data_IF_474121375729
#
_entry.id   IF_474121375729
#
_cell.length_a   1.000
_cell.length_b   1.000
_cell.length_c   1.000
_cell.angle_alpha   90.00
_cell.angle_beta   90.00
_cell.angle_gamma   90.00
#
_symmetry.space_group_name_H-M   'P 1'
#
loop_
_entity.id
_entity.type
_entity.pdbx_description
1 polymer ?
2 non-polymer ?
3 non-polymer ?
4 non-polymer ?
5 non-polymer ?
6 water ?
#
# COMPACT_ATOMS: atom_id res chain seq x y z
N UNK A 1 1.07 16.57 -32.06
CA UNK A 1 0.71 17.99 -31.78
C UNK A 1 0.90 18.31 -30.28
N UNK A 2 0.43 17.40 -29.41
CA UNK A 2 0.39 17.65 -27.97
C UNK A 2 1.76 17.82 -27.30
N UNK A 3 2.79 17.08 -27.75
CA UNK A 3 4.12 17.20 -27.16
C UNK A 3 5.16 17.84 -28.12
N UNK A 4 4.69 18.51 -29.16
CA UNK A 4 5.55 19.25 -30.05
C UNK A 4 5.46 20.73 -29.67
N UNK A 5 6.62 21.37 -29.54
CA UNK A 5 6.66 22.77 -29.13
C UNK A 5 6.38 23.73 -30.30
N UNK A 6 5.36 24.56 -30.16
CA UNK A 6 5.08 25.63 -31.11
C UNK A 6 5.72 26.95 -30.70
N UNK A 7 5.65 27.30 -29.43
CA UNK A 7 6.38 28.44 -28.90
C UNK A 7 6.80 28.17 -27.45
N UNK A 8 7.99 28.66 -27.11
CA UNK A 8 8.49 28.72 -25.74
C UNK A 8 8.95 30.14 -25.47
N UNK A 9 8.58 30.70 -24.31
CA UNK A 9 9.05 32.03 -23.96
C UNK A 9 9.12 32.24 -22.46
N UNK A 10 9.99 33.14 -22.03
CA UNK A 10 10.08 33.50 -20.63
C UNK A 10 9.06 34.60 -20.36
N UNK A 11 8.36 34.49 -19.24
CA UNK A 11 7.30 35.43 -18.85
C UNK A 11 7.40 35.79 -17.37
N UNK A 12 6.64 36.81 -16.98
CA UNK A 12 6.50 37.22 -15.58
C UNK A 12 7.84 37.50 -14.94
N UNK A 13 8.52 38.55 -15.44
CA UNK A 13 9.84 38.91 -14.94
C UNK A 13 10.86 37.85 -15.23
N UNK A 14 10.58 37.04 -16.26
CA UNK A 14 11.39 35.85 -16.62
C UNK A 14 11.43 34.74 -15.54
N UNK A 15 10.49 34.79 -14.60
CA UNK A 15 10.39 33.78 -13.54
C UNK A 15 9.57 32.56 -13.93
N UNK A 16 8.97 32.58 -15.13
CA UNK A 16 8.18 31.45 -15.66
C UNK A 16 8.58 31.19 -17.11
N UNK A 17 8.50 29.94 -17.55
CA UNK A 17 8.57 29.61 -18.97
C UNK A 17 7.20 29.13 -19.36
N UNK A 18 6.70 29.65 -20.48
CA UNK A 18 5.47 29.14 -21.03
C UNK A 18 5.76 28.41 -22.33
N UNK A 19 5.18 27.22 -22.46
CA UNK A 19 5.20 26.43 -23.69
C UNK A 19 3.80 26.47 -24.30
N UNK A 20 3.73 26.85 -25.58
CA UNK A 20 2.51 26.68 -26.36
C UNK A 20 2.77 25.42 -27.20
N UNK A 21 1.94 24.38 -27.02
CA UNK A 21 2.12 23.08 -27.70
C UNK A 21 1.40 23.19 -29.03
N UNK A 22 1.67 22.26 -29.95
CA UNK A 22 1.04 22.39 -31.28
C UNK A 22 -0.48 22.13 -31.28
N UNK A 23 -1.01 21.56 -30.21
CA UNK A 23 -2.48 21.46 -30.07
C UNK A 23 -3.10 22.70 -29.41
N UNK A 24 -2.29 23.75 -29.23
CA UNK A 24 -2.73 25.06 -28.75
C UNK A 24 -2.92 25.14 -27.23
N UNK A 25 -2.70 24.03 -26.54
CA UNK A 25 -2.60 24.01 -25.06
C UNK A 25 -1.36 24.75 -24.60
N UNK A 26 -1.39 25.28 -23.39
CA UNK A 26 -0.25 26.01 -22.86
C UNK A 26 0.14 25.38 -21.56
N UNK A 27 1.44 25.34 -21.27
CA UNK A 27 1.96 24.81 -20.00
C UNK A 27 2.92 25.84 -19.41
N UNK A 28 2.96 25.93 -18.08
CA UNK A 28 3.79 26.92 -17.39
C UNK A 28 4.76 26.19 -16.45
N UNK A 29 6.03 26.63 -16.44
CA UNK A 29 7.07 26.00 -15.66
C UNK A 29 7.86 27.06 -14.93
N UNK A 30 7.84 27.03 -13.58
CA UNK A 30 8.63 28.04 -12.87
C UNK A 30 10.12 27.91 -13.15
N UNK A 31 10.80 29.04 -13.34
CA UNK A 31 12.23 29.07 -13.56
C UNK A 31 12.99 28.36 -12.48
N UNK A 32 12.58 28.53 -11.23
CA UNK A 32 13.33 27.90 -10.14
C UNK A 32 13.30 26.37 -10.24
N UNK A 33 12.16 25.83 -10.65
CA UNK A 33 11.99 24.39 -10.84
C UNK A 33 12.82 23.90 -12.05
N UNK A 34 12.85 24.67 -13.13
CA UNK A 34 13.71 24.32 -14.24
C UNK A 34 15.19 24.28 -13.81
N UNK A 35 15.65 25.30 -13.12
CA UNK A 35 17.04 25.36 -12.71
C UNK A 35 17.36 24.15 -11.81
N UNK A 36 16.47 23.91 -10.83
CA UNK A 36 16.58 22.78 -9.87
C UNK A 36 16.66 21.44 -10.57
N UNK A 37 16.06 21.37 -11.76
CA UNK A 37 15.95 20.11 -12.49
C UNK A 37 16.75 20.07 -13.79
N UNK A 38 17.77 20.91 -13.86
CA UNK A 38 18.73 20.86 -14.98
C UNK A 38 19.26 19.43 -15.11
N UNK A 39 19.20 18.84 -16.30
CA UNK A 39 19.68 17.45 -16.44
C UNK A 39 21.14 17.30 -16.85
N UNK A 40 21.91 18.39 -16.83
CA UNK A 40 23.29 18.32 -17.27
C UNK A 40 24.12 17.53 -16.28
N UNK A 41 25.32 17.13 -16.68
CA UNK A 41 26.10 16.22 -15.84
C UNK A 41 26.62 16.91 -14.57
N UNK A 42 26.69 18.25 -14.56
CA UNK A 42 27.00 18.94 -13.30
C UNK A 42 25.86 18.80 -12.28
N UNK A 43 24.62 18.79 -12.75
CA UNK A 43 23.47 18.92 -11.87
C UNK A 43 22.81 17.61 -11.56
N UNK A 44 23.14 16.57 -12.32
CA UNK A 44 22.32 15.38 -12.34
C UNK A 44 23.18 14.20 -12.68
N UNK A 45 23.13 13.18 -11.83
CA UNK A 45 23.94 11.99 -12.02
C UNK A 45 23.16 10.94 -12.79
N UNK A 46 23.47 10.78 -14.08
CA UNK A 46 22.64 9.95 -14.93
C UNK A 46 22.62 8.48 -14.51
N UNK A 47 23.75 7.95 -14.08
CA UNK A 47 23.81 6.55 -13.66
C UNK A 47 22.88 6.23 -12.48
N UNK A 48 22.60 7.23 -11.64
CA UNK A 48 21.74 7.07 -10.47
C UNK A 48 20.32 7.61 -10.69
N UNK A 49 20.13 8.34 -11.78
CA UNK A 49 18.93 9.07 -12.07
C UNK A 49 18.59 9.95 -10.87
N UNK A 50 19.58 10.72 -10.44
CA UNK A 50 19.47 11.47 -9.18
C UNK A 50 20.10 12.84 -9.28
N UNK A 51 19.57 13.76 -8.46
CA UNK A 51 19.99 15.16 -8.49
C UNK A 51 21.28 15.33 -7.67
N UNK A 52 22.31 15.88 -8.29
CA UNK A 52 23.56 16.28 -7.61
C UNK A 52 23.47 17.72 -7.10
N UNK A 53 22.72 18.55 -7.81
CA UNK A 53 22.62 19.96 -7.45
C UNK A 53 22.18 20.11 -6.00
N UNK A 54 22.83 21.00 -5.24
CA UNK A 54 22.47 21.24 -3.83
C UNK A 54 21.42 22.33 -3.76
N UNK A 55 20.60 22.33 -2.71
CA UNK A 55 19.69 23.47 -2.44
C UNK A 55 20.49 24.77 -2.31
N UNK A 56 21.68 24.66 -1.70
CA UNK A 56 22.59 25.79 -1.52
C UNK A 56 22.96 26.46 -2.85
N UNK A 57 22.92 25.70 -3.94
CA UNK A 57 23.30 26.21 -5.27
C UNK A 57 22.16 26.90 -5.97
N UNK A 58 20.97 26.84 -5.39
CA UNK A 58 19.77 27.27 -6.07
C UNK A 58 19.35 28.67 -5.63
N UNK A 59 19.35 29.61 -6.59
CA UNK A 59 18.81 30.94 -6.36
C UNK A 59 17.30 30.87 -6.49
N UNK A 60 16.55 30.97 -5.37
CA UNK A 60 15.11 30.84 -5.44
C UNK A 60 14.40 31.99 -6.15
N UNK A 61 15.11 33.09 -6.37
CA UNK A 61 14.59 34.26 -7.11
C UNK A 61 15.06 34.29 -8.55
N UNK A 62 15.56 33.14 -9.02
CA UNK A 62 16.18 33.06 -10.35
C UNK A 62 15.17 33.34 -11.44
N UNK A 63 15.65 33.97 -12.50
CA UNK A 63 14.89 34.11 -13.72
C UNK A 63 15.71 33.59 -14.89
N UNK A 64 15.02 33.28 -15.99
CA UNK A 64 15.68 32.84 -17.22
C UNK A 64 16.39 34.02 -17.88
N UNK A 65 17.68 33.87 -18.19
CA UNK A 65 18.42 34.94 -18.88
C UNK A 65 18.14 34.91 -20.40
N UNK A 66 18.18 33.73 -20.99
CA UNK A 66 17.88 33.58 -22.42
C UNK A 66 17.27 32.23 -22.70
N UNK A 67 16.50 32.17 -23.79
CA UNK A 67 15.85 30.94 -24.20
C UNK A 67 15.73 30.90 -25.72
N UNK A 68 16.14 29.78 -26.30
CA UNK A 68 15.77 29.40 -27.66
C UNK A 68 15.12 28.00 -27.64
N UNK A 69 14.44 27.65 -28.72
CA UNK A 69 13.77 26.36 -28.77
C UNK A 69 13.63 25.86 -30.18
N UNK A 70 13.37 24.57 -30.29
CA UNK A 70 12.91 23.97 -31.53
C UNK A 70 11.70 23.11 -31.21
N UNK A 71 11.26 22.26 -32.12
CA UNK A 71 10.04 21.50 -31.86
C UNK A 71 10.12 20.51 -30.69
N UNK A 72 11.33 20.09 -30.34
CA UNK A 72 11.54 19.00 -29.40
C UNK A 72 12.35 19.37 -28.14
N UNK A 73 12.91 20.57 -28.10
CA UNK A 73 13.81 20.95 -26.99
C UNK A 73 13.77 22.44 -26.69
N UNK A 74 14.01 22.78 -25.43
CA UNK A 74 14.26 24.16 -25.01
C UNK A 74 15.71 24.28 -24.53
N UNK A 75 16.34 25.40 -24.82
CA UNK A 75 17.72 25.66 -24.48
C UNK A 75 17.77 26.97 -23.73
N UNK A 76 18.22 26.91 -22.46
CA UNK A 76 18.17 28.02 -21.53
C UNK A 76 19.54 28.44 -21.05
N UNK A 77 19.78 29.74 -21.07
CA UNK A 77 20.88 30.32 -20.33
C UNK A 77 20.40 30.96 -19.06
N UNK A 78 21.20 30.76 -18.02
CA UNK A 78 20.90 31.32 -16.71
C UNK A 78 21.75 32.55 -16.40
N UNK A 79 21.30 33.39 -15.45
CA UNK A 79 22.09 34.58 -15.12
C UNK A 79 23.55 34.40 -14.77
N UNK A 80 23.90 33.29 -14.09
CA UNK A 80 25.30 32.98 -13.76
C UNK A 80 26.06 32.24 -14.87
N UNK A 81 25.48 32.20 -16.05
CA UNK A 81 26.02 31.57 -17.26
C UNK A 81 25.85 30.05 -17.29
N UNK A 82 25.18 29.47 -16.29
CA UNK A 82 24.87 28.04 -16.40
C UNK A 82 23.94 27.83 -17.61
N UNK A 83 24.01 26.66 -18.22
CA UNK A 83 23.26 26.36 -19.43
C UNK A 83 22.50 25.06 -19.28
N UNK A 84 21.24 25.05 -19.70
CA UNK A 84 20.37 23.88 -19.56
C UNK A 84 19.60 23.52 -20.84
N UNK A 85 19.39 22.22 -21.06
CA UNK A 85 18.52 21.71 -22.15
C UNK A 85 17.43 20.83 -21.59
N UNK A 86 16.19 21.07 -22.01
CA UNK A 86 15.04 20.28 -21.57
C UNK A 86 14.28 19.74 -22.78
N UNK A 87 13.91 18.48 -22.72
CA UNK A 87 13.19 17.76 -23.79
C UNK A 87 11.68 17.95 -23.70
N UNK A 88 11.04 18.14 -24.84
CA UNK A 88 9.60 18.41 -24.91
C UNK A 88 8.76 17.37 -24.17
N UNK A 89 9.05 16.10 -24.39
CA UNK A 89 8.26 15.02 -23.80
C UNK A 89 8.35 15.02 -22.27
N UNK A 90 9.56 15.23 -21.78
CA UNK A 90 9.86 15.30 -20.34
C UNK A 90 9.11 16.47 -19.70
N UNK A 91 9.14 17.62 -20.37
CA UNK A 91 8.36 18.77 -19.93
C UNK A 91 6.84 18.48 -19.93
N UNK A 92 6.34 17.92 -21.03
CA UNK A 92 4.91 17.67 -21.15
C UNK A 92 4.37 16.79 -20.03
N UNK A 93 5.11 15.73 -19.70
CA UNK A 93 4.72 14.78 -18.66
C UNK A 93 4.59 15.50 -17.29
N UNK A 94 5.46 16.49 -17.07
CA UNK A 94 5.60 17.18 -15.78
C UNK A 94 4.86 18.50 -15.69
N UNK A 95 4.00 18.76 -16.68
CA UNK A 95 3.13 19.93 -16.70
C UNK A 95 2.40 20.06 -15.35
N UNK A 96 2.34 21.28 -14.86
CA UNK A 96 1.78 21.59 -13.51
C UNK A 96 0.25 21.73 -13.48
N UNK A 97 -0.42 21.56 -14.62
CA UNK A 97 -1.88 21.56 -14.60
C UNK A 97 -2.40 20.42 -13.75
N UNK A 98 -3.53 20.67 -13.12
CA UNK A 98 -4.13 19.67 -12.26
C UNK A 98 -4.35 18.35 -12.98
N UNK A 99 -4.85 18.41 -14.23
CA UNK A 99 -5.11 17.18 -15.00
C UNK A 99 -3.85 16.38 -15.26
N UNK A 100 -2.80 17.07 -15.72
CA UNK A 100 -1.53 16.44 -15.99
C UNK A 100 -0.91 15.84 -14.72
N UNK A 101 -0.91 16.59 -13.63
CA UNK A 101 -0.37 16.06 -12.38
C UNK A 101 -1.16 14.84 -11.90
N UNK A 102 -2.49 14.89 -11.97
CA UNK A 102 -3.31 13.78 -11.48
C UNK A 102 -3.09 12.51 -12.34
N UNK A 103 -2.93 12.70 -13.64
CA UNK A 103 -2.69 11.59 -14.53
C UNK A 103 -1.41 10.87 -14.18
N UNK A 104 -0.37 11.67 -13.97
CA UNK A 104 0.92 11.15 -13.60
C UNK A 104 0.85 10.42 -12.23
N UNK A 105 0.19 11.01 -11.26
CA UNK A 105 0.02 10.33 -9.95
C UNK A 105 -0.71 9.00 -10.06
N UNK A 106 -1.73 8.92 -10.91
CA UNK A 106 -2.42 7.64 -11.13
C UNK A 106 -1.46 6.60 -11.69
N UNK A 107 -0.56 7.03 -12.59
CA UNK A 107 0.42 6.16 -13.19
C UNK A 107 1.45 5.67 -12.19
N UNK A 108 1.83 6.51 -11.23
CA UNK A 108 2.85 6.13 -10.25
C UNK A 108 2.27 5.22 -9.15
N UNK A 109 1.04 5.49 -8.72
CA UNK A 109 0.51 4.90 -7.45
C UNK A 109 -0.70 3.97 -7.54
N UNK A 110 -1.21 3.77 -8.76
CA UNK A 110 -2.29 2.78 -9.01
C UNK A 110 -3.43 2.94 -8.00
N UNK A 111 -4.06 4.11 -7.94
CA UNK A 111 -5.07 4.35 -6.90
C UNK A 111 -6.42 3.66 -7.11
N UNK A 112 -6.68 3.09 -8.29
CA UNK A 112 -8.01 2.50 -8.58
C UNK A 112 -8.36 1.46 -7.51
N UNK A 113 -9.57 1.56 -7.00
CA UNK A 113 -10.00 0.73 -5.90
C UNK A 113 -11.40 0.20 -6.20
N UNK A 114 -11.60 -1.11 -6.08
CA UNK A 114 -12.92 -1.69 -6.20
C UNK A 114 -13.34 -2.20 -4.83
N UNK A 115 -14.26 -1.50 -4.21
CA UNK A 115 -14.85 -1.91 -2.94
C UNK A 115 -15.79 -3.08 -3.15
N UNK A 116 -15.90 -3.91 -2.11
CA UNK A 116 -16.74 -5.08 -2.17
C UNK A 116 -17.30 -5.49 -0.80
N UNK A 117 -18.36 -6.28 -0.88
CA UNK A 117 -19.00 -6.94 0.25
C UNK A 117 -19.12 -8.44 0.02
N UNK A 118 -20.20 -9.03 0.53
CA UNK A 118 -20.40 -10.47 0.48
C UNK A 118 -20.52 -11.03 -0.95
N UNK A 119 -20.73 -10.15 -1.93
CA UNK A 119 -20.80 -10.54 -3.37
C UNK A 119 -19.45 -10.83 -4.03
N UNK A 120 -18.36 -10.55 -3.33
CA UNK A 120 -17.02 -10.75 -3.87
C UNK A 120 -16.86 -12.06 -4.65
N UNK A 121 -16.27 -11.93 -5.83
CA UNK A 121 -15.81 -13.03 -6.64
C UNK A 121 -14.32 -13.06 -6.36
N UNK A 122 -13.85 -14.03 -5.60
CA UNK A 122 -12.46 -14.06 -5.17
C UNK A 122 -11.50 -14.18 -6.37
N UNK A 123 -10.67 -13.14 -6.62
CA UNK A 123 -9.79 -13.25 -7.78
C UNK A 123 -8.81 -14.38 -7.58
N UNK A 124 -8.64 -15.20 -8.62
CA UNK A 124 -7.90 -16.45 -8.51
C UNK A 124 -6.98 -16.63 -9.70
N UNK A 125 -5.73 -16.98 -9.42
CA UNK A 125 -4.74 -17.30 -10.45
C UNK A 125 -3.96 -18.55 -10.06
N UNK A 126 -3.25 -19.10 -11.04
CA UNK A 126 -2.38 -20.23 -10.81
C UNK A 126 -1.03 -19.78 -10.27
N UNK A 127 -0.57 -20.47 -9.24
CA UNK A 127 0.68 -20.18 -8.52
C UNK A 127 1.91 -20.26 -9.42
N UNK A 128 2.04 -21.37 -10.13
CA UNK A 128 3.22 -21.55 -10.97
C UNK A 128 3.24 -20.55 -12.14
N UNK A 129 2.06 -20.21 -12.68
CA UNK A 129 1.98 -19.22 -13.75
C UNK A 129 2.47 -17.86 -13.27
N UNK A 130 2.09 -17.48 -12.05
CA UNK A 130 2.54 -16.22 -11.46
C UNK A 130 4.08 -16.19 -11.32
N UNK A 131 4.67 -17.29 -10.90
CA UNK A 131 6.13 -17.35 -10.74
C UNK A 131 6.81 -17.29 -12.12
N UNK A 132 6.17 -17.88 -13.12
CA UNK A 132 6.80 -18.05 -14.43
C UNK A 132 6.59 -16.88 -15.38
N UNK A 133 5.38 -16.31 -15.40
CA UNK A 133 5.01 -15.36 -16.43
C UNK A 133 4.80 -13.98 -15.87
N UNK A 134 5.46 -12.99 -16.48
CA UNK A 134 5.24 -11.60 -16.08
C UNK A 134 3.81 -11.15 -16.27
N UNK A 135 3.14 -11.62 -17.31
CA UNK A 135 1.75 -11.23 -17.57
C UNK A 135 0.85 -11.63 -16.37
N UNK A 136 1.12 -12.81 -15.85
CA UNK A 136 0.34 -13.34 -14.73
C UNK A 136 0.74 -12.64 -13.41
N UNK A 137 2.04 -12.38 -13.23
CA UNK A 137 2.50 -11.69 -12.00
C UNK A 137 1.99 -10.25 -11.98
N UNK A 138 1.91 -9.63 -13.15
CA UNK A 138 1.30 -8.30 -13.25
C UNK A 138 -0.17 -8.34 -12.87
N UNK A 139 -0.89 -9.32 -13.39
CA UNK A 139 -2.31 -9.44 -13.03
C UNK A 139 -2.47 -9.66 -11.52
N UNK A 140 -1.59 -10.46 -10.93
CA UNK A 140 -1.59 -10.74 -9.50
C UNK A 140 -1.45 -9.43 -8.68
N UNK A 141 -0.36 -8.71 -8.90
CA UNK A 141 -0.10 -7.52 -8.09
C UNK A 141 -1.08 -6.38 -8.35
N UNK A 142 -1.54 -6.20 -9.61
CA UNK A 142 -2.46 -5.11 -9.90
C UNK A 142 -3.84 -5.42 -9.31
N UNK A 143 -4.23 -6.69 -9.29
CA UNK A 143 -5.47 -7.08 -8.65
C UNK A 143 -5.39 -6.99 -7.14
N UNK A 144 -4.25 -7.39 -6.57
CA UNK A 144 -4.01 -7.26 -5.14
C UNK A 144 -4.18 -5.81 -4.73
N UNK A 145 -3.62 -4.87 -5.52
CA UNK A 145 -3.73 -3.45 -5.22
C UNK A 145 -5.16 -2.96 -5.36
N UNK A 146 -5.83 -3.35 -6.44
CA UNK A 146 -7.16 -2.81 -6.72
C UNK A 146 -8.29 -3.40 -5.84
N UNK A 147 -8.30 -4.72 -5.68
CA UNK A 147 -9.36 -5.46 -4.96
C UNK A 147 -8.97 -5.73 -3.48
N UNK A 148 -7.67 -5.89 -3.23
CA UNK A 148 -7.15 -6.07 -1.86
C UNK A 148 -6.88 -7.55 -1.55
N UNK A 149 -7.21 -8.44 -2.47
CA UNK A 149 -6.91 -9.84 -2.27
C UNK A 149 -6.87 -10.62 -3.59
N UNK A 150 -5.98 -11.60 -3.64
CA UNK A 150 -5.89 -12.59 -4.71
C UNK A 150 -5.59 -13.97 -4.15
N UNK A 151 -6.34 -14.97 -4.58
CA UNK A 151 -6.00 -16.34 -4.25
C UNK A 151 -5.14 -16.94 -5.34
N UNK A 152 -4.09 -17.64 -4.94
CA UNK A 152 -3.30 -18.42 -5.89
C UNK A 152 -3.54 -19.88 -5.61
N UNK A 153 -3.92 -20.66 -6.63
CA UNK A 153 -4.16 -22.09 -6.47
C UNK A 153 -3.05 -22.90 -7.12
N UNK A 154 -2.94 -24.17 -6.76
CA UNK A 154 -1.93 -25.05 -7.35
C UNK A 154 -0.52 -24.93 -6.78
N UNK A 155 -0.34 -24.34 -5.60
CA UNK A 155 0.95 -24.44 -4.92
C UNK A 155 1.13 -25.87 -4.37
N UNK A 156 2.31 -26.18 -3.85
CA UNK A 156 2.53 -27.47 -3.18
C UNK A 156 1.83 -27.50 -1.82
N UNK A 157 1.86 -28.66 -1.16
CA UNK A 157 1.39 -28.77 0.23
C UNK A 157 2.58 -28.86 1.19
N UNK A 158 3.64 -28.11 0.89
CA UNK A 158 4.89 -28.18 1.63
C UNK A 158 5.35 -26.76 1.93
N UNK A 159 6.10 -26.55 3.02
CA UNK A 159 6.65 -25.21 3.27
C UNK A 159 7.56 -24.70 2.15
N UNK A 160 7.75 -23.38 2.08
CA UNK A 160 8.64 -22.79 1.09
C UNK A 160 7.94 -22.12 -0.07
N UNK A 161 6.63 -22.19 -0.15
CA UNK A 161 5.90 -21.57 -1.25
C UNK A 161 5.77 -20.05 -1.06
N UNK A 162 5.56 -19.59 0.16
CA UNK A 162 5.46 -18.13 0.35
C UNK A 162 6.81 -17.47 0.09
N UNK A 163 7.90 -18.17 0.38
CA UNK A 163 9.25 -17.65 0.11
C UNK A 163 9.47 -17.45 -1.39
N UNK A 164 8.91 -18.33 -2.21
CA UNK A 164 9.00 -18.15 -3.66
C UNK A 164 8.28 -16.89 -4.12
N UNK A 165 7.11 -16.64 -3.55
CA UNK A 165 6.38 -15.45 -3.86
C UNK A 165 7.14 -14.20 -3.39
N UNK A 166 7.78 -14.32 -2.24
CA UNK A 166 8.62 -13.26 -1.68
C UNK A 166 9.72 -12.83 -2.62
N UNK A 167 10.39 -13.82 -3.20
CA UNK A 167 11.43 -13.56 -4.21
C UNK A 167 10.85 -12.95 -5.47
N UNK A 168 9.67 -13.43 -5.87
CA UNK A 168 9.02 -12.91 -7.05
C UNK A 168 8.72 -11.41 -6.85
N UNK A 169 8.33 -11.05 -5.63
CA UNK A 169 8.12 -9.63 -5.30
C UNK A 169 9.47 -8.91 -5.21
N UNK A 170 10.36 -9.43 -4.38
CA UNK A 170 11.69 -8.87 -4.18
C UNK A 170 12.27 -9.44 -2.91
N UNK A 171 11.64 -9.11 -1.80
CA UNK A 171 11.97 -9.70 -0.52
C UNK A 171 10.81 -9.53 0.45
N UNK A 172 10.77 -10.42 1.44
CA UNK A 172 9.76 -10.40 2.48
C UNK A 172 10.19 -9.47 3.61
N UNK A 173 9.22 -9.14 4.46
CA UNK A 173 9.35 -8.22 5.56
C UNK A 173 9.56 -9.02 6.85
N UNK A 174 10.79 -9.02 7.37
CA UNK A 174 11.11 -9.75 8.59
C UNK A 174 10.50 -9.13 9.82
N UNK A 175 9.93 -9.97 10.68
CA UNK A 175 9.39 -9.50 11.97
C UNK A 175 9.88 -10.44 13.06
N UNK A 176 9.49 -10.15 14.30
CA UNK A 176 9.86 -10.99 15.44
C UNK A 176 9.35 -12.42 15.37
N UNK A 177 8.36 -12.67 14.51
CA UNK A 177 7.83 -14.03 14.37
C UNK A 177 8.55 -14.81 13.26
N UNK A 178 9.58 -14.20 12.68
CA UNK A 178 10.43 -14.86 11.68
C UNK A 178 10.30 -14.34 10.27
N UNK A 179 11.13 -14.85 9.37
CA UNK A 179 10.96 -14.53 7.94
C UNK A 179 9.63 -15.08 7.39
N UNK A 180 9.30 -16.29 7.77
CA UNK A 180 7.98 -16.89 7.54
C UNK A 180 7.60 -17.48 8.89
N UNK A 181 6.35 -17.91 9.04
CA UNK A 181 5.88 -18.39 10.31
C UNK A 181 4.79 -19.42 10.12
N UNK A 182 4.61 -20.27 11.13
CA UNK A 182 3.74 -21.45 11.01
C UNK A 182 2.50 -21.25 11.89
N UNK A 183 1.35 -21.14 11.24
CA UNK A 183 0.08 -21.01 11.93
C UNK A 183 -0.41 -22.42 12.22
N UNK A 184 -0.29 -22.83 13.48
CA UNK A 184 -0.74 -24.13 13.94
C UNK A 184 -0.89 -24.04 15.46
N UNK A 185 -1.55 -25.02 16.05
CA UNK A 185 -1.80 -25.03 17.48
C UNK A 185 -0.49 -25.38 18.16
N UNK A 186 -0.08 -24.54 19.10
CA UNK A 186 1.19 -24.75 19.78
C UNK A 186 1.03 -24.75 21.29
N UNK A 187 1.74 -25.66 21.93
CA UNK A 187 1.85 -25.66 23.39
C UNK A 187 2.53 -24.37 23.84
N UNK A 188 1.97 -23.75 24.89
CA UNK A 188 2.45 -22.47 25.40
C UNK A 188 2.50 -21.42 24.30
N UNK A 189 1.42 -21.34 23.53
CA UNK A 189 1.35 -20.43 22.37
C UNK A 189 1.73 -19.00 22.76
N UNK A 190 2.60 -18.37 21.96
CA UNK A 190 2.99 -17.00 22.23
C UNK A 190 2.07 -15.98 21.55
N UNK A 191 1.02 -16.48 20.90
CA UNK A 191 0.10 -15.65 20.14
C UNK A 191 -1.22 -16.41 19.99
N UNK A 192 -2.36 -15.72 20.04
CA UNK A 192 -3.67 -16.35 19.93
C UNK A 192 -3.84 -17.05 18.58
N UNK A 193 -3.12 -16.56 17.57
CA UNK A 193 -3.14 -17.21 16.25
C UNK A 193 -2.69 -18.68 16.31
N UNK A 194 -1.76 -18.97 17.23
CA UNK A 194 -1.17 -20.29 17.33
C UNK A 194 -1.94 -21.19 18.33
N UNK A 195 -3.27 -21.08 18.29
CA UNK A 195 -4.22 -21.93 19.06
C UNK A 195 -5.30 -22.39 18.08
N UNK A 196 -6.28 -23.17 18.53
CA UNK A 196 -7.42 -23.58 17.69
C UNK A 196 -8.64 -22.63 17.83
N UNK A 197 -8.44 -21.53 18.53
CA UNK A 197 -9.53 -20.63 18.80
C UNK A 197 -9.97 -19.86 17.58
N UNK A 198 -11.17 -19.30 17.65
CA UNK A 198 -11.69 -18.38 16.64
C UNK A 198 -10.87 -17.11 16.63
N UNK A 199 -10.55 -16.59 15.45
CA UNK A 199 -10.01 -15.24 15.34
C UNK A 199 -11.07 -14.38 14.73
N UNK A 200 -11.55 -13.38 15.47
CA UNK A 200 -12.47 -12.42 14.93
C UNK A 200 -11.69 -11.54 13.97
N UNK A 201 -12.40 -10.67 13.25
CA UNK A 201 -11.76 -9.79 12.28
C UNK A 201 -10.65 -8.97 12.92
N UNK A 202 -9.49 -8.99 12.28
CA UNK A 202 -8.38 -8.18 12.69
C UNK A 202 -7.47 -7.89 11.50
N UNK A 203 -6.60 -6.90 11.68
CA UNK A 203 -5.41 -6.69 10.85
C UNK A 203 -4.25 -7.29 11.61
N UNK A 204 -3.21 -7.74 10.92
CA UNK A 204 -2.04 -8.27 11.58
C UNK A 204 -1.08 -7.16 11.99
N UNK A 205 -0.53 -7.34 13.19
CA UNK A 205 0.62 -6.59 13.66
C UNK A 205 0.44 -5.09 13.88
N UNK A 206 -0.73 -4.66 14.39
CA UNK A 206 -0.83 -3.26 14.80
C UNK A 206 0.12 -2.91 15.95
N UNK A 207 0.70 -3.91 16.61
CA UNK A 207 1.74 -3.64 17.64
C UNK A 207 3.00 -3.01 17.05
N UNK A 208 3.16 -3.06 15.71
CA UNK A 208 4.21 -2.29 15.02
C UNK A 208 3.68 -0.95 14.56
N UNK A 209 4.51 0.10 14.63
CA UNK A 209 4.08 1.40 14.07
C UNK A 209 3.90 1.39 12.55
N UNK A 210 4.58 0.46 11.89
CA UNK A 210 4.45 0.25 10.45
C UNK A 210 3.98 -1.19 10.19
N UNK A 211 2.67 -1.42 10.33
CA UNK A 211 2.21 -2.80 10.14
C UNK A 211 2.50 -3.32 8.73
N UNK A 212 2.73 -4.63 8.59
CA UNK A 212 2.88 -5.22 7.26
C UNK A 212 1.81 -4.78 6.29
N UNK A 213 2.22 -4.40 5.08
CA UNK A 213 1.25 -3.99 4.03
C UNK A 213 0.49 -5.12 3.36
N UNK A 214 1.22 -6.19 3.08
CA UNK A 214 0.70 -7.33 2.34
C UNK A 214 1.01 -8.58 3.15
N UNK A 215 0.01 -9.43 3.27
CA UNK A 215 0.15 -10.70 3.95
C UNK A 215 -0.03 -11.87 2.96
N UNK A 216 0.76 -12.90 3.14
CA UNK A 216 0.67 -14.14 2.40
C UNK A 216 0.37 -15.28 3.35
N UNK A 217 -0.64 -16.09 3.04
CA UNK A 217 -0.99 -17.27 3.83
C UNK A 217 -1.19 -18.47 2.91
N UNK A 218 -0.40 -19.50 3.14
CA UNK A 218 -0.37 -20.72 2.32
C UNK A 218 -0.92 -21.86 3.14
N UNK A 219 -1.97 -22.49 2.64
CA UNK A 219 -2.53 -23.67 3.32
C UNK A 219 -1.72 -24.94 3.01
N UNK A 220 -1.11 -25.51 4.05
CA UNK A 220 -0.33 -26.76 3.99
C UNK A 220 -1.21 -27.93 4.41
N UNK A 221 -1.90 -27.78 5.55
CA UNK A 221 -2.86 -28.76 6.05
C UNK A 221 -4.11 -28.00 6.49
N UNK A 222 -5.28 -28.57 6.19
CA UNK A 222 -6.56 -28.02 6.61
C UNK A 222 -7.36 -29.09 7.34
N UNK A 223 -8.20 -28.66 8.29
CA UNK A 223 -9.02 -29.56 9.10
C UNK A 223 -10.47 -29.48 8.64
N UNK A 224 -11.22 -30.57 8.82
CA UNK A 224 -12.66 -30.59 8.50
C UNK A 224 -13.52 -30.05 9.65
N UNK A 225 -12.90 -29.83 10.81
CA UNK A 225 -13.65 -29.52 12.03
C UNK A 225 -13.95 -28.04 12.21
N UNK A 226 -13.44 -27.22 11.29
CA UNK A 226 -13.66 -25.79 11.32
C UNK A 226 -12.54 -25.14 10.50
N UNK A 227 -12.12 -23.95 10.93
CA UNK A 227 -10.98 -23.29 10.31
C UNK A 227 -11.26 -22.57 9.02
N UNK A 228 -12.55 -22.28 8.77
CA UNK A 228 -12.93 -21.46 7.61
C UNK A 228 -12.34 -20.06 7.72
N UNK A 229 -12.04 -19.43 6.58
CA UNK A 229 -11.55 -18.07 6.55
C UNK A 229 -12.70 -17.08 6.31
N UNK A 230 -12.54 -15.88 6.83
CA UNK A 230 -13.47 -14.79 6.60
C UNK A 230 -12.65 -13.52 6.36
N UNK A 231 -13.17 -12.67 5.47
CA UNK A 231 -12.55 -11.40 5.13
C UNK A 231 -13.63 -10.36 4.97
N UNK A 232 -13.22 -9.12 5.15
CA UNK A 232 -14.07 -7.96 4.95
C UNK A 232 -13.20 -6.82 4.38
N UNK A 233 -13.84 -5.94 3.61
CA UNK A 233 -13.18 -4.79 3.00
C UNK A 233 -13.30 -3.65 3.99
N UNK A 234 -12.21 -3.43 4.73
CA UNK A 234 -12.24 -2.40 5.75
C UNK A 234 -12.58 -1.02 5.23
N UNK A 235 -12.17 -0.70 4.01
CA UNK A 235 -12.42 0.64 3.48
C UNK A 235 -13.91 0.78 3.21
N UNK A 236 -14.52 -0.28 2.69
CA UNK A 236 -15.98 -0.32 2.50
C UNK A 236 -16.74 -0.19 3.82
N UNK A 237 -16.28 -0.90 4.84
CA UNK A 237 -16.93 -0.84 6.15
C UNK A 237 -16.80 0.56 6.77
N UNK A 238 -15.64 1.19 6.63
CA UNK A 238 -15.43 2.52 7.20
C UNK A 238 -16.36 3.52 6.53
N UNK A 239 -16.55 3.38 5.22
CA UNK A 239 -17.51 4.22 4.47
C UNK A 239 -18.95 4.09 5.05
N UNK A 240 -19.37 2.85 5.29
CA UNK A 240 -20.69 2.56 5.82
C UNK A 240 -20.80 3.14 7.24
N UNK A 241 -19.73 3.05 8.01
CA UNK A 241 -19.76 3.53 9.40
C UNK A 241 -19.91 5.04 9.46
N UNK A 242 -19.15 5.75 8.62
CA UNK A 242 -19.23 7.21 8.57
C UNK A 242 -20.65 7.64 8.22
N UNK A 243 -21.27 6.93 7.28
CA UNK A 243 -22.64 7.24 6.86
C UNK A 243 -23.65 6.92 7.95
N UNK A 244 -23.56 5.71 8.52
CA UNK A 244 -24.51 5.24 9.51
C UNK A 244 -24.32 5.83 10.89
N UNK A 245 -23.07 6.07 11.29
CA UNK A 245 -22.79 6.55 12.64
C UNK A 245 -21.55 7.42 12.67
N UNK A 246 -21.71 8.68 12.30
CA UNK A 246 -20.59 9.59 12.20
C UNK A 246 -19.87 9.79 13.53
N UNK A 247 -20.58 9.72 14.66
CA UNK A 247 -19.89 9.90 15.95
C UNK A 247 -18.94 8.74 16.22
N UNK A 248 -19.40 7.54 15.97
CA UNK A 248 -18.55 6.34 16.09
C UNK A 248 -17.30 6.44 15.19
N UNK A 249 -17.53 6.85 13.95
CA UNK A 249 -16.43 7.09 13.01
C UNK A 249 -15.43 8.14 13.52
N UNK A 250 -15.96 9.27 13.99
CA UNK A 250 -15.11 10.31 14.54
C UNK A 250 -14.26 9.77 15.71
N UNK A 251 -14.88 9.03 16.62
CA UNK A 251 -14.12 8.43 17.77
C UNK A 251 -13.02 7.47 17.30
N UNK A 252 -13.37 6.55 16.41
CA UNK A 252 -12.40 5.57 15.99
C UNK A 252 -11.29 6.15 15.11
N UNK A 253 -11.58 7.21 14.38
CA UNK A 253 -10.56 7.88 13.59
C UNK A 253 -9.78 8.98 14.34
N UNK A 254 -10.05 9.21 15.63
CA UNK A 254 -9.34 10.21 16.39
C UNK A 254 -8.67 9.71 17.70
N UNK A 255 -9.01 8.51 18.14
CA UNK A 255 -8.55 8.00 19.42
C UNK A 255 -7.35 7.11 19.27
N UNK A 256 -6.25 7.45 19.93
CA UNK A 256 -5.09 6.58 19.92
C UNK A 256 -5.28 5.42 20.91
N UNK A 257 -5.17 4.21 20.36
CA UNK A 257 -5.28 2.94 21.07
C UNK A 257 -3.88 2.33 21.20
N UNK A 258 -3.56 1.82 22.38
CA UNK A 258 -2.28 1.20 22.61
C UNK A 258 -2.36 -0.28 22.28
N UNK A 259 -1.34 -0.79 21.59
CA UNK A 259 -1.16 -2.19 21.26
C UNK A 259 0.19 -2.68 21.83
N UNK A 260 0.25 -3.97 22.13
CA UNK A 260 1.37 -4.59 22.83
C UNK A 260 1.60 -6.02 22.38
N UNK A 261 2.85 -6.45 22.43
CA UNK A 261 3.21 -7.84 22.15
C UNK A 261 4.51 -8.12 22.89
N UNK A 262 4.48 -9.07 23.81
CA UNK A 262 5.64 -9.42 24.61
C UNK A 262 5.81 -10.92 24.55
N UNK A 263 7.04 -11.37 24.32
CA UNK A 263 7.30 -12.81 24.19
C UNK A 263 8.62 -13.10 23.51
N UNK A 264 8.73 -14.32 23.01
CA UNK A 264 9.93 -14.79 22.39
C UNK A 264 9.54 -15.64 21.21
N UNK A 265 10.14 -15.34 20.07
CA UNK A 265 9.97 -16.19 18.89
C UNK A 265 11.28 -16.17 18.07
N UNK A 266 11.34 -15.46 16.95
CA UNK A 266 12.61 -15.30 16.21
C UNK A 266 13.65 -14.63 17.10
N UNK A 267 13.20 -13.69 17.90
CA UNK A 267 14.00 -13.00 18.89
C UNK A 267 13.10 -12.79 20.10
N UNK A 268 13.67 -12.37 21.22
CA UNK A 268 12.86 -11.91 22.37
C UNK A 268 12.42 -10.47 22.12
N UNK A 269 11.18 -10.18 22.48
CA UNK A 269 10.58 -8.91 22.17
C UNK A 269 9.65 -8.37 23.24
N UNK A 270 9.53 -7.05 23.25
CA UNK A 270 8.62 -6.32 24.09
C UNK A 270 8.20 -5.11 23.26
N UNK A 271 7.10 -5.23 22.55
CA UNK A 271 6.72 -4.26 21.53
C UNK A 271 5.50 -3.46 22.00
N UNK A 272 5.51 -2.14 21.76
CA UNK A 272 4.40 -1.27 22.12
C UNK A 272 4.17 -0.25 21.01
N UNK A 273 2.91 0.04 20.72
CA UNK A 273 2.59 1.06 19.72
C UNK A 273 1.32 1.80 20.11
N UNK A 274 1.04 2.91 19.40
CA UNK A 274 -0.22 3.59 19.47
C UNK A 274 -0.70 3.79 18.04
N UNK A 275 -1.99 3.52 17.80
CA UNK A 275 -2.63 3.80 16.50
C UNK A 275 -4.05 4.25 16.73
N UNK A 276 -4.52 5.02 15.76
CA UNK A 276 -5.93 5.26 15.57
C UNK A 276 -6.47 4.04 14.78
N UNK A 277 -7.56 3.44 15.21
CA UNK A 277 -8.10 2.23 14.54
C UNK A 277 -8.47 2.51 13.08
N UNK A 278 -9.06 3.66 12.81
CA UNK A 278 -9.34 4.14 11.46
C UNK A 278 -8.36 5.28 11.19
N UNK A 279 -7.38 5.03 10.33
CA UNK A 279 -6.33 6.00 10.14
C UNK A 279 -6.57 6.76 8.83
N UNK A 280 -6.78 8.07 8.96
CA UNK A 280 -7.11 8.95 7.82
C UNK A 280 -5.88 9.68 7.31
N UNK A 281 -5.84 9.98 6.01
CA UNK A 281 -4.81 10.88 5.50
C UNK A 281 -5.20 12.35 5.74
N UNK A 282 -4.35 13.28 5.29
CA UNK A 282 -4.58 14.68 5.52
C UNK A 282 -5.87 15.18 4.83
N UNK A 283 -6.39 14.44 3.86
CA UNK A 283 -7.65 14.81 3.20
C UNK A 283 -8.88 14.11 3.76
N UNK A 284 -8.76 13.40 4.88
CA UNK A 284 -9.91 12.70 5.45
C UNK A 284 -10.21 11.32 4.88
N UNK A 285 -9.36 10.80 4.01
CA UNK A 285 -9.58 9.49 3.39
C UNK A 285 -8.92 8.38 4.18
N UNK A 286 -9.62 7.26 4.33
CA UNK A 286 -9.09 6.15 5.12
C UNK A 286 -7.95 5.53 4.36
N UNK A 287 -6.79 5.40 5.00
CA UNK A 287 -5.65 4.75 4.37
C UNK A 287 -5.18 3.52 5.06
N UNK A 288 -5.55 3.35 6.34
CA UNK A 288 -5.20 2.10 6.99
C UNK A 288 -6.14 1.87 8.15
N UNK A 289 -6.45 0.59 8.33
CA UNK A 289 -7.10 0.07 9.53
C UNK A 289 -6.06 -0.60 10.39
N UNK A 290 -6.05 -0.25 11.67
CA UNK A 290 -5.10 -0.82 12.62
C UNK A 290 -5.88 -1.45 13.77
N UNK A 291 -6.14 -2.74 13.70
CA UNK A 291 -7.00 -3.32 14.75
C UNK A 291 -6.81 -4.82 14.93
N UNK A 292 -6.29 -5.22 16.09
CA UNK A 292 -6.29 -6.62 16.46
C UNK A 292 -6.69 -6.70 17.94
N UNK A 293 -7.83 -7.32 18.21
CA UNK A 293 -8.39 -7.27 19.55
C UNK A 293 -7.53 -8.06 20.51
N UNK A 294 -6.77 -9.01 20.00
CA UNK A 294 -5.88 -9.79 20.87
C UNK A 294 -4.71 -8.98 21.42
N UNK A 295 -4.14 -8.11 20.59
CA UNK A 295 -2.94 -7.36 20.97
C UNK A 295 -3.22 -5.93 21.42
N UNK A 296 -4.48 -5.53 21.38
CA UNK A 296 -4.89 -4.27 22.01
C UNK A 296 -4.53 -4.34 23.53
N UNK A 297 -3.80 -3.35 24.02
CA UNK A 297 -3.23 -3.44 25.38
C UNK A 297 -4.36 -3.29 26.44
N UNK A 298 -4.06 -3.73 27.66
CA UNK A 298 -4.92 -3.43 28.79
C UNK A 298 -4.76 -1.96 29.16
N UNK A 299 -3.55 -1.44 28.92
CA UNK A 299 -3.28 -0.01 29.05
C UNK A 299 -4.13 0.73 28.00
N UNK A 300 -4.89 1.73 28.44
CA UNK A 300 -5.72 2.53 27.55
C UNK A 300 -5.59 3.99 27.93
N UNK A 301 -4.88 4.75 27.08
CA UNK A 301 -4.39 6.08 27.41
C UNK A 301 -5.39 7.16 26.97
N UNK A 302 -6.54 7.16 27.62
CA UNK A 302 -7.58 8.16 27.40
C UNK A 302 -8.19 8.56 28.76
N UNK A 303 -8.76 9.77 28.85
CA UNK A 303 -9.48 10.14 30.07
C UNK A 303 -10.67 9.21 30.29
N UNK A 304 -11.00 9.03 31.56
CA UNK A 304 -12.01 8.07 31.96
C UNK A 304 -13.34 8.21 31.19
N UNK A 305 -13.75 9.46 30.93
CA UNK A 305 -15.05 9.72 30.30
C UNK A 305 -15.09 9.35 28.80
N UNK A 306 -13.93 9.16 28.19
CA UNK A 306 -13.87 8.77 26.79
C UNK A 306 -13.88 7.25 26.61
N UNK A 307 -13.73 6.51 27.72
CA UNK A 307 -13.64 5.05 27.61
C UNK A 307 -14.88 4.34 27.09
N UNK A 308 -16.01 4.47 27.77
CA UNK A 308 -17.17 3.74 27.35
C UNK A 308 -17.63 4.13 25.94
N UNK A 309 -17.59 5.43 25.60
CA UNK A 309 -17.93 5.77 24.22
C UNK A 309 -17.03 5.12 23.17
N UNK A 310 -15.74 4.94 23.48
CA UNK A 310 -14.82 4.25 22.58
C UNK A 310 -15.24 2.81 22.34
N UNK A 311 -15.48 2.07 23.43
CA UNK A 311 -15.99 0.72 23.29
C UNK A 311 -17.32 0.65 22.52
N UNK A 312 -18.21 1.61 22.74
CA UNK A 312 -19.48 1.60 22.04
C UNK A 312 -19.24 1.79 20.53
N UNK A 313 -18.29 2.65 20.16
CA UNK A 313 -17.94 2.85 18.74
C UNK A 313 -17.30 1.62 18.15
N UNK A 314 -16.39 1.02 18.91
CA UNK A 314 -15.73 -0.19 18.45
C UNK A 314 -16.74 -1.30 18.16
N UNK A 315 -17.73 -1.44 19.02
CA UNK A 315 -18.73 -2.48 18.89
C UNK A 315 -19.54 -2.25 17.61
N UNK A 316 -19.87 -1.01 17.32
CA UNK A 316 -20.63 -0.69 16.10
C UNK A 316 -19.82 -1.05 14.86
N UNK A 317 -18.51 -0.78 14.89
CA UNK A 317 -17.61 -1.08 13.79
C UNK A 317 -17.54 -2.58 13.57
N UNK A 318 -17.35 -3.33 14.65
CA UNK A 318 -17.30 -4.79 14.54
C UNK A 318 -18.61 -5.41 14.07
N UNK A 319 -19.73 -4.91 14.56
CA UNK A 319 -21.02 -5.38 14.13
C UNK A 319 -21.17 -5.15 12.61
N UNK A 320 -20.69 -4.01 12.12
CA UNK A 320 -20.77 -3.74 10.67
C UNK A 320 -19.93 -4.73 9.88
N UNK A 321 -18.71 -5.01 10.36
CA UNK A 321 -17.85 -6.02 9.71
C UNK A 321 -18.46 -7.42 9.64
N UNK A 322 -19.17 -7.78 10.69
CA UNK A 322 -19.85 -9.08 10.80
C UNK A 322 -21.14 -9.19 10.01
N UNK A 323 -21.61 -8.07 9.48
CA UNK A 323 -22.86 -8.06 8.74
C UNK A 323 -22.83 -8.99 7.52
N UNK A 324 -23.95 -9.66 7.24
CA UNK A 324 -24.00 -10.58 6.08
C UNK A 324 -23.76 -9.85 4.75
N UNK A 325 -24.01 -8.55 4.68
CA UNK A 325 -23.72 -7.78 3.45
C UNK A 325 -22.21 -7.47 3.30
N UNK A 326 -21.46 -7.52 4.40
CA UNK A 326 -20.02 -7.12 4.39
C UNK A 326 -19.06 -8.29 4.22
N UNK A 327 -19.29 -9.37 4.92
CA UNK A 327 -18.26 -10.39 4.98
C UNK A 327 -18.36 -11.43 3.89
N UNK A 328 -17.19 -11.97 3.55
CA UNK A 328 -17.03 -13.03 2.59
C UNK A 328 -16.32 -14.20 3.29
N UNK A 329 -16.92 -15.38 3.21
CA UNK A 329 -16.34 -16.54 3.84
C UNK A 329 -15.95 -17.58 2.80
N UNK A 330 -14.87 -18.29 3.08
CA UNK A 330 -14.38 -19.32 2.17
C UNK A 330 -13.51 -20.24 2.97
N UNK A 331 -13.10 -21.35 2.37
CA UNK A 331 -12.22 -22.23 3.11
C UNK A 331 -11.04 -22.58 2.26
N UNK A 332 -9.86 -22.43 2.84
CA UNK A 332 -8.63 -22.75 2.13
C UNK A 332 -8.43 -24.24 2.09
N UNK A 333 -7.99 -24.74 0.94
CA UNK A 333 -7.52 -26.11 0.77
C UNK A 333 -6.00 -26.18 0.62
N UNK A 334 -5.38 -27.33 0.94
CA UNK A 334 -3.94 -27.45 0.75
C UNK A 334 -3.53 -27.06 -0.67
N UNK A 335 -2.48 -26.26 -0.79
CA UNK A 335 -2.07 -25.76 -2.09
C UNK A 335 -2.60 -24.38 -2.45
N UNK A 336 -3.57 -23.88 -1.69
CA UNK A 336 -4.04 -22.51 -1.91
C UNK A 336 -3.15 -21.53 -1.17
N UNK A 337 -2.94 -20.36 -1.76
CA UNK A 337 -2.28 -19.25 -1.07
C UNK A 337 -3.19 -18.04 -1.20
N UNK A 338 -3.45 -17.32 -0.10
CA UNK A 338 -4.13 -16.01 -0.27
C UNK A 338 -3.09 -14.92 -0.01
N UNK A 339 -3.19 -13.86 -0.80
CA UNK A 339 -2.31 -12.71 -0.69
C UNK A 339 -3.22 -11.52 -0.58
N UNK A 340 -3.03 -10.72 0.46
CA UNK A 340 -3.99 -9.63 0.65
C UNK A 340 -3.37 -8.40 1.28
N UNK A 341 -4.08 -7.30 1.10
CA UNK A 341 -3.78 -5.98 1.62
C UNK A 341 -4.16 -5.90 3.08
N UNK A 342 -3.17 -6.01 3.93
CA UNK A 342 -3.34 -6.05 5.40
C UNK A 342 -3.59 -4.65 6.02
N UNK A 343 -3.47 -3.61 5.21
CA UNK A 343 -3.90 -2.24 5.61
C UNK A 343 -5.37 -1.97 5.35
N UNK A 344 -5.97 -2.75 4.46
CA UNK A 344 -7.33 -2.50 4.05
C UNK A 344 -8.27 -3.59 4.50
N UNK A 345 -7.94 -4.85 4.25
CA UNK A 345 -8.82 -5.91 4.62
C UNK A 345 -8.66 -6.19 6.14
N UNK A 346 -9.72 -6.70 6.75
CA UNK A 346 -9.59 -7.45 8.01
C UNK A 346 -9.92 -8.91 7.75
N UNK A 347 -9.29 -9.80 8.49
CA UNK A 347 -9.45 -11.23 8.24
C UNK A 347 -9.67 -11.96 9.53
N UNK A 348 -10.19 -13.17 9.42
CA UNK A 348 -10.44 -13.97 10.59
C UNK A 348 -10.52 -15.44 10.23
N UNK A 349 -10.75 -16.24 11.24
CA UNK A 349 -10.83 -17.66 11.09
C UNK A 349 -11.83 -18.23 12.11
N UNK A 350 -12.55 -19.26 11.71
CA UNK A 350 -13.40 -20.03 12.63
C UNK A 350 -12.62 -20.99 13.52
N UNK A 351 -13.07 -21.19 14.76
CA UNK A 351 -12.43 -22.15 15.63
C UNK A 351 -12.44 -23.54 15.02
N UNK A 352 -11.54 -24.39 15.49
CA UNK A 352 -11.52 -25.77 15.07
C UNK A 352 -11.08 -26.64 16.24
N UNK A 353 -11.09 -27.95 16.08
CA UNK A 353 -10.85 -28.81 17.23
C UNK A 353 -9.38 -29.12 17.39
N UNK A 354 -8.89 -29.04 18.62
CA UNK A 354 -7.57 -29.52 18.95
C UNK A 354 -7.53 -31.05 18.94
N UNK A 355 -6.34 -31.60 18.70
CA UNK A 355 -6.09 -33.02 18.92
C UNK A 355 -4.61 -33.30 19.07
N UNK A 356 -4.22 -34.56 18.93
CA UNK A 356 -2.89 -35.02 19.33
C UNK A 356 -1.84 -34.76 18.24
N UNK A 357 -2.26 -34.89 16.98
CA UNK A 357 -1.45 -34.51 15.83
C UNK A 357 -1.91 -33.15 15.31
N UNK A 358 -1.08 -32.53 14.49
CA UNK A 358 -1.40 -31.23 13.90
C UNK A 358 -2.39 -31.47 12.76
N UNK A 359 -3.60 -30.92 12.86
CA UNK A 359 -4.65 -31.11 11.87
C UNK A 359 -4.72 -29.94 10.91
N UNK A 360 -4.01 -28.86 11.22
CA UNK A 360 -4.15 -27.63 10.44
C UNK A 360 -2.84 -26.85 10.53
N UNK A 361 -2.39 -26.37 9.38
CA UNK A 361 -1.09 -25.73 9.24
C UNK A 361 -1.11 -24.76 8.07
N UNK A 362 -0.92 -23.47 8.35
CA UNK A 362 -0.65 -22.50 7.33
C UNK A 362 0.79 -21.98 7.51
N UNK A 363 1.45 -21.71 6.38
CA UNK A 363 2.68 -20.92 6.41
C UNK A 363 2.40 -19.50 5.89
N UNK A 364 2.82 -18.52 6.66
CA UNK A 364 2.60 -17.13 6.31
C UNK A 364 3.88 -16.30 6.27
N UNK A 365 3.74 -15.13 5.66
CA UNK A 365 4.80 -14.12 5.62
C UNK A 365 4.18 -12.77 5.28
N UNK A 366 5.01 -11.75 5.35
CA UNK A 366 4.60 -10.39 5.11
C UNK A 366 5.49 -9.76 4.04
N UNK A 367 4.93 -8.73 3.38
CA UNK A 367 5.73 -7.84 2.55
C UNK A 367 5.31 -6.39 2.71
N UNK A 368 6.23 -5.50 2.37
CA UNK A 368 5.99 -4.06 2.45
C UNK A 368 5.35 -3.55 1.16
N UNK A 369 4.37 -2.68 1.30
CA UNK A 369 3.67 -2.17 0.10
C UNK A 369 4.61 -1.48 -0.90
N UNK A 370 5.69 -0.90 -0.37
CA UNK A 370 6.64 -0.22 -1.27
C UNK A 370 7.44 -1.19 -2.10
N UNK A 371 7.76 -2.35 -1.52
CA UNK A 371 8.40 -3.44 -2.24
C UNK A 371 7.45 -3.99 -3.32
N UNK A 372 6.18 -4.14 -2.97
CA UNK A 372 5.20 -4.71 -3.86
C UNK A 372 4.94 -3.74 -5.02
N UNK A 373 4.81 -2.45 -4.69
CA UNK A 373 4.51 -1.43 -5.69
C UNK A 373 5.66 -1.24 -6.68
N UNK A 374 6.89 -1.35 -6.17
CA UNK A 374 8.08 -1.31 -7.02
C UNK A 374 8.01 -2.44 -8.08
N UNK A 375 7.73 -3.66 -7.63
CA UNK A 375 7.64 -4.80 -8.55
C UNK A 375 6.49 -4.56 -9.55
N UNK A 376 5.38 -4.00 -9.06
CA UNK A 376 4.22 -3.72 -9.91
C UNK A 376 4.57 -2.69 -11.03
N UNK A 377 5.27 -1.63 -10.65
CA UNK A 377 5.74 -0.65 -11.64
C UNK A 377 6.63 -1.29 -12.69
N UNK A 378 7.53 -2.15 -12.24
CA UNK A 378 8.47 -2.82 -13.13
C UNK A 378 7.76 -3.78 -14.04
N UNK A 379 6.87 -4.58 -13.47
CA UNK A 379 6.06 -5.48 -14.28
C UNK A 379 5.21 -4.78 -15.33
N UNK A 380 4.53 -3.68 -14.99
CA UNK A 380 3.71 -2.95 -15.96
C UNK A 380 4.56 -2.60 -17.18
N UNK A 381 5.72 -2.01 -16.91
CA UNK A 381 6.67 -1.61 -17.95
C UNK A 381 7.10 -2.79 -18.82
N UNK A 382 7.40 -3.93 -18.20
CA UNK A 382 7.83 -5.12 -18.93
C UNK A 382 6.72 -5.68 -19.82
N UNK A 383 5.48 -5.71 -19.32
CA UNK A 383 4.35 -6.29 -20.06
C UNK A 383 3.80 -5.35 -21.13
N UNK A 384 3.82 -4.04 -20.88
CA UNK A 384 3.42 -3.06 -21.90
C UNK A 384 4.46 -2.83 -22.99
X LIG B 1 -3.16 -15.07 11.82
X LIG B 1 -4.35 -15.46 11.07
X LIG B 1 -5.74 -17.05 9.92
X LIG B 1 -5.99 -18.54 9.92
X LIG B 1 -2.37 -15.97 12.16
X LIG B 1 -2.98 -13.83 12.07
X LIG B 1 -5.11 -14.58 10.76
X LIG B 1 -6.77 -18.94 9.04
X LIG B 1 -4.58 -16.72 10.72
X LIG B 1 -5.43 -19.30 10.78
X LIG C 1 1.33 -13.87 13.56
X LIG C 1 1.57 -14.46 14.90
X LIG C 1 -1.07 -8.98 15.42
X LIG C 1 -0.74 -10.19 15.47
X LIG C 1 -0.11 -10.70 16.42
X LIG C 1 -1.22 -11.04 14.32
X LIG C 1 0.73 -12.51 13.73
X LIG C 1 2.61 -13.70 12.82
X LIG C 1 0.48 -14.78 12.78
X LIG C 1 -0.68 -12.47 14.29
X LIG D 1 -4.19 -12.57 11.16
X LIG E 1 23.10 21.89 -15.00
X LIG F 1 17.80 -12.38 18.45
X LIG G 1 6.68 14.03 -28.17
X LIG H 1 25.98 26.58 -25.14
X LIG H 1 25.49 25.64 -26.20
X LIG H 1 24.25 26.18 -26.90
X LIG H 1 23.63 25.17 -27.86
X LIG H 1 22.24 25.62 -28.35
X LIG H 1 21.65 24.58 -29.31
X LIG H 1 20.35 25.06 -29.98
X LIG H 1 19.89 24.08 -30.98
#
# INVERSE_FOLDING_TARGET
>A
MACTIQKAEALDGAHLMQILWYDEEESLYPAVWLRDNCPCSDCYLDSAKARKLLVEALDVNIGIKGLIFDRKKVYITWPDEHYSEFQADWLKKRCFSKQARAKLQRELFFPECQYWGSELQLPTLDFEDVLRYDEHAYKWLSTLKKVGIVRLTGASDKPGEVSKLGKRMGFLYLTFYGHTWQVQDKIDANNVAYTTGKLSFHTDYPALHHPPGVQLLHCIKQTVTGGDSEIVDGFNVCQKLKKNNPQAFQILSSTFVDFTDIGVDYCDFSVQSKHKIIELDDKGQVVRINFNNATRDTIFDVPVERVQPFYAALKEFVDLMNSKESKFTFKMNPGDVITFDNWRLLHGRRSYEAGTEISRHLEGAYADWDVVMSRLRILRQRVENGN
>B hetero
1 OGA C1 C2 C4 C5 O1 O2 O2' O3 N1 O4
>C hetero
1 NM3 N1 C8 O4 C5 O7 C6 C2 C9 C10 C3
>D hetero
1 ZN ZN
>E hetero
1 ZN ZN
>F hetero
1 ZN ZN
>G hetero
1 ZN ZN
>H hetero
1 16D N1 C1 C2 C3 C4 C5 C6 N2
#
